data_IF_841253516202
#
_entry.id   IF_841253516202
#
_cell.length_a   1.000
_cell.length_b   1.000
_cell.length_c   1.000
_cell.angle_alpha   90.00
_cell.angle_beta   90.00
_cell.angle_gamma   90.00
#
_symmetry.space_group_name_H-M   'P 1'
#
loop_
_entity.id
_entity.type
_entity.pdbx_description
1 polymer ?
#
# COMPACT_ATOMS: atom_id res chain seq x y z
N UNK A 1 30.11 -21.65 -43.14
CA UNK A 1 30.40 -21.71 -41.87
C UNK A 1 30.71 -21.06 -41.09
N UNK A 2 29.81 -21.06 -39.93
CA UNK A 2 29.88 -19.96 -38.90
C UNK A 2 31.06 -19.74 -37.72
N UNK A 3 31.09 -18.57 -37.82
CA UNK A 3 31.89 -18.28 -36.28
C UNK A 3 31.84 -19.04 -34.64
N UNK A 4 30.52 -19.71 -35.14
CA UNK A 4 30.05 -20.77 -33.76
C UNK A 4 30.63 -21.79 -33.76
N UNK A 5 31.12 -22.56 -35.02
CA UNK A 5 31.58 -24.13 -34.95
C UNK A 5 33.75 -23.78 -34.25
N UNK A 6 33.65 -22.82 -34.97
CA UNK A 6 34.85 -22.62 -34.41
C UNK A 6 35.40 -22.28 -32.99
N UNK A 7 34.70 -21.08 -32.29
CA UNK A 7 34.46 -21.30 -31.04
C UNK A 7 34.49 -22.74 -29.73
N UNK A 8 33.75 -23.65 -30.35
CA UNK A 8 33.41 -24.86 -29.75
C UNK A 8 34.53 -25.97 -30.23
N UNK A 9 34.88 -25.91 -31.03
CA UNK A 9 36.35 -26.39 -31.61
C UNK A 9 37.33 -26.31 -30.52
N UNK A 10 37.62 -24.85 -30.29
CA UNK A 10 38.23 -24.23 -29.52
C UNK A 10 38.53 -24.75 -27.71
N UNK A 11 36.83 -24.76 -27.58
CA UNK A 11 36.85 -25.11 -26.09
C UNK A 11 37.03 -26.58 -25.85
N UNK A 12 36.67 -27.57 -26.91
CA UNK A 12 37.00 -29.51 -26.51
C UNK A 12 38.44 -29.34 -27.08
N UNK A 13 39.48 -28.35 -27.70
CA UNK A 13 40.82 -28.62 -27.28
C UNK A 13 41.21 -28.20 -26.13
N UNK A 14 40.74 -27.49 -25.45
CA UNK A 14 41.11 -27.04 -23.75
C UNK A 14 40.93 -28.26 -22.64
N UNK A 15 39.55 -28.95 -23.24
CA UNK A 15 39.44 -30.30 -22.46
C UNK A 15 40.49 -31.57 -22.07
N UNK A 16 41.09 -31.30 -22.71
CA UNK A 16 42.38 -32.98 -22.53
C UNK A 16 43.60 -32.22 -21.70
N UNK A 17 43.77 -30.79 -21.74
CA UNK A 17 44.62 -29.89 -21.17
C UNK A 17 44.66 -30.36 -19.71
N UNK A 18 43.31 -30.27 -18.90
CA UNK A 18 43.12 -30.15 -17.41
C UNK A 18 43.04 -31.51 -16.87
N UNK A 19 43.71 -32.58 -17.86
CA UNK A 19 43.68 -34.08 -17.01
C UNK A 19 45.34 -34.28 -16.87
N UNK A 20 45.90 -33.26 -16.82
CA UNK A 20 47.63 -33.14 -16.34
C UNK A 20 47.43 -32.85 -15.05
N UNK A 21 48.65 -33.61 -14.29
CA UNK A 21 48.66 -34.05 -12.46
C UNK A 21 49.22 -32.50 -12.26
N UNK A 22 48.17 -32.09 -11.36
CA UNK A 22 48.36 -30.47 -10.89
C UNK A 22 49.70 -30.33 -10.28
N UNK A 23 50.39 -28.79 -10.48
CA UNK A 23 51.59 -28.82 -9.29
C UNK A 23 51.28 -28.88 -7.93
N UNK A 24 51.77 -29.44 -6.96
CA UNK A 24 51.15 -29.34 -5.71
C UNK A 24 51.32 -28.37 -5.10
N UNK A 25 50.33 -27.65 -4.66
CA UNK A 25 49.71 -26.32 -3.86
C UNK A 25 48.72 -25.35 -3.97
N UNK A 26 48.04 -26.20 -4.95
CA UNK A 26 47.01 -25.23 -4.98
C UNK A 26 45.49 -25.86 -4.03
N UNK A 27 44.76 -25.34 -3.81
CA UNK A 27 43.82 -25.55 -2.50
C UNK A 27 42.62 -26.29 -3.39
N UNK A 28 42.59 -27.41 -2.82
CA UNK A 28 41.21 -28.15 -3.36
C UNK A 28 39.72 -27.77 -3.80
N UNK A 29 39.47 -27.21 -4.71
CA UNK A 29 38.17 -26.52 -5.34
C UNK A 29 37.02 -27.04 -4.18
N UNK A 30 36.65 -28.15 -3.78
CA UNK A 30 36.11 -29.28 -2.67
C UNK A 30 36.17 -28.55 -1.49
N UNK A 31 36.76 -27.12 -1.14
CA UNK A 31 37.25 -27.24 0.41
C UNK A 31 36.55 -25.58 0.52
N UNK A 32 35.65 -24.73 -0.99
CA UNK A 32 34.78 -24.19 -0.80
C UNK A 32 33.31 -24.56 -0.69
N UNK A 33 32.94 -24.18 0.88
CA UNK A 33 31.81 -24.69 1.17
C UNK A 33 30.57 -24.29 -0.10
N UNK A 34 29.50 -25.42 -0.44
CA UNK A 34 28.73 -24.68 -1.72
C UNK A 34 27.71 -23.82 -0.96
N UNK A 35 28.10 -22.56 -2.15
CA UNK A 35 26.98 -21.14 -1.72
C UNK A 35 25.99 -21.21 -1.32
N UNK A 36 25.55 -20.29 -0.46
CA UNK A 36 24.52 -21.35 0.29
C UNK A 36 23.09 -21.49 -0.42
N UNK A 37 22.44 -22.11 -0.51
CA UNK A 37 21.39 -22.71 -1.42
C UNK A 37 20.27 -21.62 -1.50
N UNK A 38 20.51 -20.44 -1.37
CA UNK A 38 19.48 -19.45 -0.97
C UNK A 38 19.82 -18.24 -1.03
N UNK A 39 19.86 -17.75 -2.47
CA UNK A 39 20.71 -16.11 -2.43
C UNK A 39 19.46 -14.87 -1.89
N UNK A 40 20.09 -14.25 -0.56
CA UNK A 40 19.25 -13.11 -0.57
C UNK A 40 18.25 -12.24 -1.28
N UNK A 41 17.30 -12.11 -0.63
CA UNK A 41 16.08 -11.10 -1.23
C UNK A 41 16.19 -10.01 -0.95
N UNK A 42 17.16 -9.76 -0.67
CA UNK A 42 17.89 -8.08 -0.73
C UNK A 42 17.35 -6.91 -1.98
N UNK A 43 18.37 -7.24 -2.61
CA UNK A 43 18.95 -6.96 -3.90
C UNK A 43 17.20 -6.88 -4.37
N UNK A 44 17.25 -7.93 -4.28
CA UNK A 44 15.61 -7.72 -5.50
C UNK A 44 14.54 -6.73 -4.93
N UNK A 45 14.49 -6.80 -3.82
CA UNK A 45 13.56 -6.56 -2.80
C UNK A 45 13.93 -5.03 -2.72
N UNK A 46 14.84 -4.49 -2.43
CA UNK A 46 15.78 -2.66 -2.88
C UNK A 46 15.15 -2.19 -4.07
N UNK A 47 15.31 -3.35 -5.35
CA UNK A 47 14.90 -2.57 -6.25
C UNK A 47 13.29 -2.84 -6.63
N UNK A 48 12.37 -3.26 -6.01
CA UNK A 48 11.24 -3.14 -6.19
C UNK A 48 10.31 -2.13 -5.59
N UNK A 49 11.22 -2.15 -3.95
CA UNK A 49 10.58 -0.98 -3.32
C UNK A 49 10.55 0.44 -3.93
N UNK A 50 11.96 0.64 -4.85
CA UNK A 50 12.02 1.93 -5.47
C UNK A 50 10.85 2.30 -6.44
N UNK A 51 10.45 1.26 -6.76
CA UNK A 51 9.67 1.12 -8.08
C UNK A 51 8.06 1.43 -8.35
N UNK A 52 7.76 0.44 -6.98
CA UNK A 52 6.05 0.32 -6.76
C UNK A 52 5.53 1.87 -6.63
N UNK A 53 4.18 1.93 -7.54
CA UNK A 53 3.45 3.29 -7.02
C UNK A 53 2.74 2.72 -5.56
N UNK A 54 3.42 3.62 -4.39
CA UNK A 54 3.07 2.91 -3.20
C UNK A 54 1.47 3.88 -2.82
N UNK A 55 0.69 4.49 -4.01
CA UNK A 55 -0.54 5.17 -3.83
C UNK A 55 -1.33 4.37 -4.28
N UNK A 56 -1.36 3.11 -4.94
CA UNK A 56 -2.31 2.21 -5.46
C UNK A 56 -2.85 1.62 -4.23
N UNK A 57 -4.29 1.86 -4.77
CA UNK A 57 -5.55 1.33 -3.59
C UNK A 57 -5.00 -0.35 -3.60
N UNK A 58 -4.92 -1.07 -4.48
CA UNK A 58 -4.27 -2.47 -4.37
C UNK A 58 -3.67 -3.00 -3.95
N UNK A 59 -2.25 -2.23 -3.75
CA UNK A 59 -0.62 -2.03 -2.36
C UNK A 59 -1.39 -1.96 -1.20
N UNK A 60 -2.55 -0.54 -1.09
CA UNK A 60 -3.14 -0.46 -0.06
C UNK A 60 -3.49 -1.41 0.81
N UNK A 61 -4.55 -2.04 0.14
CA UNK A 61 -5.24 -3.16 0.35
C UNK A 61 -4.40 -3.99 0.84
N UNK A 62 -3.36 -4.69 -0.22
CA UNK A 62 -2.38 -5.94 0.39
C UNK A 62 -1.51 -5.91 1.40
N UNK A 63 -1.12 -4.16 2.01
CA UNK A 63 -0.95 -4.21 3.07
C UNK A 63 -1.67 -4.47 4.55
N UNK A 64 -2.91 -4.35 4.54
CA UNK A 64 -4.17 -4.76 5.33
C UNK A 64 -4.08 -5.91 5.47
N UNK A 65 -3.49 -7.07 4.53
CA UNK A 65 -3.66 -8.21 4.19
C UNK A 65 -4.59 -9.06 3.46
N UNK A 66 -5.38 -8.29 2.15
CA UNK A 66 -6.00 -8.50 1.51
C UNK A 66 -5.07 -8.94 0.02
N UNK A 67 -6.21 -9.38 -0.70
CA UNK A 67 -5.42 -9.85 -2.06
C UNK A 67 -4.72 -8.78 -3.24
N UNK A 68 -3.51 -9.23 -3.95
CA UNK A 68 -2.94 -7.77 -4.21
C UNK A 68 -3.33 -8.34 -6.06
N UNK A 69 -3.97 -8.28 -6.75
CA UNK A 69 -4.21 -9.34 -7.79
C UNK A 69 -3.45 -8.55 -9.38
N UNK A 70 -3.30 -6.89 -8.87
CA UNK A 70 -2.64 -5.87 -9.71
C UNK A 70 -1.16 -6.29 -9.38
N UNK A 71 -0.58 -7.01 -8.78
CA UNK A 71 0.92 -7.51 -8.06
C UNK A 71 1.98 -7.31 -9.37
N UNK A 72 2.68 -6.53 -9.61
CA UNK A 72 4.13 -6.73 -10.51
C UNK A 72 4.37 -8.00 -10.27
N UNK A 73 5.02 -8.54 -11.86
CA UNK A 73 5.76 -10.06 -12.14
C UNK A 73 7.09 -10.21 -11.50
N UNK A 74 7.29 -8.34 -10.99
CA UNK A 74 8.85 -8.80 -10.06
C UNK A 74 8.40 -9.44 -8.49
N UNK A 75 7.01 -9.16 -8.27
CA UNK A 75 6.46 -9.11 -6.68
C UNK A 75 6.37 -10.83 -6.81
N UNK A 76 5.33 -11.15 -8.18
CA UNK A 76 5.62 -12.88 -8.05
C UNK A 76 6.75 -13.96 -7.92
N UNK A 77 7.91 -13.18 -8.84
CA UNK A 77 8.94 -13.78 -8.23
C UNK A 77 10.13 -13.74 -7.21
N UNK A 78 9.94 -12.60 -6.42
CA UNK A 78 10.37 -12.12 -5.14
C UNK A 78 9.41 -13.23 -4.54
N UNK A 79 7.67 -13.41 -4.47
CA UNK A 79 7.07 -14.31 -3.49
C UNK A 79 7.36 -15.92 -3.77
N UNK A 80 7.44 -16.59 -4.73
CA UNK A 80 7.82 -18.03 -5.15
C UNK A 80 9.04 -18.19 -4.71
N UNK A 81 10.35 -17.31 -4.87
CA UNK A 81 11.80 -17.12 -4.19
C UNK A 81 11.66 -17.67 -2.55
N UNK A 82 10.67 -16.47 -2.03
CA UNK A 82 10.57 -16.24 -0.15
C UNK A 82 9.94 -17.90 -0.24
N UNK A 83 8.98 -18.28 -0.75
CA UNK A 83 8.44 -19.26 -0.39
C UNK A 83 8.90 -20.49 -0.32
N UNK A 84 10.54 -20.84 -1.50
CA UNK A 84 11.31 -21.75 -1.55
C UNK A 84 12.60 -21.07 -0.03
N UNK A 85 12.15 -20.28 0.19
CA UNK A 85 13.66 -19.90 0.77
C UNK A 85 13.28 -20.78 2.49
N UNK A 86 14.05 -21.45 3.15
CA UNK A 86 13.99 -21.59 4.10
C UNK A 86 14.11 -20.85 5.48
N UNK A 87 15.87 -19.82 5.11
CA UNK A 87 15.41 -18.87 5.87
C UNK A 87 14.06 -17.81 6.09
N UNK A 88 13.37 -17.43 4.93
CA UNK A 88 12.41 -16.46 5.12
C UNK A 88 11.00 -17.58 5.92
N UNK A 89 11.02 -18.70 5.34
CA UNK A 89 9.43 -19.42 6.12
C UNK A 89 10.04 -19.72 7.48
N UNK A 90 11.10 -19.67 8.11
CA UNK A 90 11.53 -19.90 9.40
C UNK A 90 11.34 -18.19 10.24
N UNK A 91 11.38 -17.19 9.43
CA UNK A 91 10.93 -15.83 9.81
C UNK A 91 9.23 -15.70 9.70
N UNK A 92 9.06 -16.19 8.57
CA UNK A 92 7.51 -16.32 8.19
C UNK A 92 6.82 -16.94 9.85
N UNK A 93 7.18 -17.74 10.29
CA UNK A 93 6.54 -18.64 11.08
C UNK A 93 7.06 -17.90 12.84
N UNK A 94 8.29 -17.62 12.72
CA UNK A 94 8.32 -16.91 13.77
C UNK A 94 7.13 -15.36 14.22
N UNK A 95 7.47 -14.99 12.84
CA UNK A 95 6.55 -13.57 12.64
C UNK A 95 4.75 -13.42 13.10
N UNK A 96 4.34 -15.34 12.41
CA UNK A 96 2.89 -15.40 12.38
C UNK A 96 2.32 -14.78 10.87
N UNK A 97 3.39 -14.45 9.85
CA UNK A 97 3.22 -14.08 8.57
C UNK A 97 3.02 -15.02 7.59
N UNK A 98 2.27 -14.53 6.74
CA UNK A 98 2.72 -15.64 5.02
C UNK A 98 3.69 -14.54 4.39
N UNK A 99 4.26 -15.51 3.68
CA UNK A 99 5.50 -14.97 3.04
C UNK A 99 5.08 -13.53 1.97
N UNK A 100 3.73 -13.76 1.44
CA UNK A 100 3.34 -12.48 0.97
C UNK A 100 3.45 -11.04 1.75
N UNK A 101 3.16 -11.44 2.62
CA UNK A 101 2.32 -10.43 3.78
C UNK A 101 3.88 -10.22 4.16
N UNK A 102 4.63 -10.58 4.74
CA UNK A 102 6.03 -10.31 5.39
C UNK A 102 7.11 -9.99 4.26
N UNK A 103 6.43 -10.12 3.00
CA UNK A 103 8.01 -9.62 2.11
C UNK A 103 7.13 -7.95 1.41
N UNK A 104 5.92 -7.71 1.69
CA UNK A 104 5.42 -6.14 1.70
C UNK A 104 5.76 -6.00 2.44
N UNK A 105 5.79 -6.28 3.75
CA UNK A 105 6.57 -5.53 5.28
C UNK A 105 7.55 -4.85 5.02
N UNK A 106 8.83 -6.09 4.31
CA UNK A 106 9.59 -5.52 4.12
C UNK A 106 10.25 -4.56 3.08
N UNK A 107 9.50 -4.41 2.04
CA UNK A 107 9.20 -3.72 0.66
C UNK A 107 9.00 -2.04 1.65
N UNK A 108 7.70 -1.99 2.24
CA UNK A 108 7.60 -1.22 3.20
C UNK A 108 8.45 -0.19 4.20
N UNK A 109 8.79 -1.35 4.52
CA UNK A 109 9.95 -0.94 5.94
C UNK A 109 11.16 -0.64 4.91
N UNK A 110 11.70 -0.98 4.19
CA UNK A 110 12.67 -0.39 2.97
C UNK A 110 12.47 0.90 2.49
N UNK A 111 10.78 0.82 1.66
CA UNK A 111 10.85 2.17 1.01
C UNK A 111 10.08 3.64 1.91
N UNK A 112 10.32 3.09 3.56
CA UNK A 112 9.67 4.66 4.57
C UNK A 112 10.15 4.99 5.85
N UNK A 113 11.69 3.05 6.13
CA UNK A 113 12.39 3.33 6.80
C UNK A 113 11.52 3.02 8.74
N UNK A 114 10.32 2.32 8.56
CA UNK A 114 9.27 2.33 9.58
C UNK A 114 8.57 1.00 9.26
N UNK A 115 8.17 0.77 10.33
CA UNK A 115 7.18 -0.73 10.22
C UNK A 115 5.91 0.02 9.97
N UNK A 116 5.11 -1.10 8.85
CA UNK A 116 3.63 -0.56 8.72
C UNK A 116 2.66 -0.77 9.94
N UNK A 117 1.96 0.44 9.70
CA UNK A 117 0.96 0.89 10.82
C UNK A 117 0.10 -0.49 11.17
N UNK A 118 -0.48 -1.11 10.04
CA UNK A 118 -1.21 -1.81 10.49
C UNK A 118 -1.04 -3.10 11.20
N UNK A 119 0.62 -2.96 11.24
CA UNK A 119 1.10 -4.20 12.03
C UNK A 119 1.69 -3.58 13.64
N UNK A 120 1.21 -2.26 14.29
CA UNK A 120 2.21 -2.10 15.63
C UNK A 120 0.86 -3.13 16.66
N UNK A 121 2.35 -3.82 17.46
CA UNK A 121 2.06 -4.50 18.56
C UNK A 121 3.19 -4.93 18.88
N UNK A 122 2.96 -5.87 20.20
CA UNK A 122 3.82 -6.73 21.04
C UNK A 122 4.34 -7.57 20.16
N UNK A 123 3.99 -8.31 19.24
CA UNK A 123 4.72 -9.30 18.52
C UNK A 123 5.41 -8.61 17.07
N UNK A 124 5.54 -7.59 17.07
CA UNK A 124 6.23 -6.71 16.15
C UNK A 124 7.70 -5.50 16.44
N UNK A 125 7.91 -6.00 17.69
CA UNK A 125 8.95 -5.61 18.38
C UNK A 125 9.74 -6.10 18.00
N UNK A 126 11.21 -5.57 17.44
CA UNK A 126 12.11 -5.86 16.91
C UNK A 126 11.73 -6.75 15.44
N UNK A 127 10.95 -6.75 14.96
CA UNK A 127 10.85 -7.26 13.63
C UNK A 127 11.64 -7.13 12.71
N UNK A 128 11.87 -5.46 12.28
CA UNK A 128 13.19 -5.17 11.32
C UNK A 128 14.46 -5.44 11.65
N UNK A 129 14.88 -5.47 13.00
CA UNK A 129 16.08 -6.55 13.47
C UNK A 129 16.41 -7.42 13.57
N UNK A 130 14.76 -8.55 12.84
CA UNK A 130 15.26 -9.74 12.93
C UNK A 130 14.87 -10.32 11.39
N UNK A 131 14.31 -9.82 10.61
CA UNK A 131 13.68 -10.04 9.32
C UNK A 131 14.86 -9.31 8.18
N UNK A 132 15.64 -8.14 8.43
CA UNK A 132 16.71 -7.47 7.62
C UNK A 132 18.02 -8.64 7.60
N UNK A 133 18.17 -8.96 8.23
CA UNK A 133 19.48 -10.10 8.73
C UNK A 133 18.87 -11.20 7.44
N UNK A 134 17.87 -11.99 7.44
CA UNK A 134 17.29 -12.92 6.85
C UNK A 134 16.79 -12.80 5.30
N UNK A 135 16.82 -11.17 5.35
CA UNK A 135 16.60 -10.81 3.46
C UNK A 135 18.25 -10.31 2.90
N UNK A 136 19.42 -10.44 3.96
CA UNK A 136 21.25 -10.35 3.72
C UNK A 136 21.36 -8.55 3.56
N UNK A 137 20.46 -7.76 4.62
CA UNK A 137 20.63 -6.47 4.70
C UNK A 137 20.22 -6.18 6.07
N UNK A 138 21.12 -5.01 6.38
CA UNK A 138 20.78 -4.09 7.83
C UNK A 138 19.75 -3.08 7.45
N UNK A 139 19.35 -3.46 9.07
CA UNK A 139 17.93 -1.93 9.01
C UNK A 139 18.80 -0.94 9.47
N UNK A 140 19.87 -0.67 10.22
CA UNK A 140 20.25 0.64 10.38
C UNK A 140 20.32 1.43 8.85
N UNK A 141 20.80 0.80 7.23
CA UNK A 141 20.64 1.50 6.44
C UNK A 141 19.54 2.51 5.72
N UNK A 142 18.81 1.66 6.70
CA UNK A 142 16.36 1.83 5.92
C UNK A 142 16.22 2.91 7.11
N UNK A 143 16.61 2.38 8.23
CA UNK A 143 16.09 3.24 9.35
C UNK A 143 16.16 4.78 9.68
N UNK A 144 16.35 4.88 8.48
CA UNK A 144 16.32 6.62 8.32
C UNK A 144 15.28 7.10 7.38
N UNK A 145 14.64 8.04 7.52
CA UNK A 145 13.36 8.60 7.02
C UNK A 145 13.90 9.13 5.28
N UNK A 146 13.55 8.15 4.07
CA UNK A 146 13.45 9.01 3.25
C UNK A 146 12.32 9.47 2.74
N UNK A 147 13.12 10.23 1.69
CA UNK A 147 12.39 11.66 0.89
C UNK A 147 10.95 10.42 -0.32
N UNK A 148 10.68 9.54 0.19
CA UNK A 148 9.28 8.76 -0.45
C UNK A 148 8.56 9.55 0.35
N UNK A 149 7.62 10.52 -0.70
CA UNK A 149 6.56 10.49 0.33
C UNK A 149 5.36 9.60 0.64
N UNK A 150 5.45 9.71 1.77
CA UNK A 150 4.28 8.42 2.15
C UNK A 150 2.77 8.41 1.70
N UNK A 151 2.54 7.36 1.11
CA UNK A 151 0.68 7.19 1.04
C UNK A 151 0.16 8.05 2.52
N UNK A 152 -0.19 9.59 2.58
CA UNK A 152 -1.02 9.80 3.63
C UNK A 152 -2.07 8.58 3.95
N UNK A 153 -2.73 8.58 5.12
CA UNK A 153 -3.98 7.55 4.95
C UNK A 153 -5.32 7.76 3.58
N UNK A 154 -5.65 6.90 3.37
CA UNK A 154 -6.41 6.81 2.29
C UNK A 154 -7.59 7.78 2.42
N UNK A 155 -8.00 8.73 1.75
CA UNK A 155 -8.52 9.50 1.68
C UNK A 155 -9.98 8.55 2.59
N UNK A 156 -10.65 7.67 1.78
CA UNK A 156 -11.57 7.12 3.06
C UNK A 156 -11.32 6.76 3.99
N UNK A 157 -9.85 6.53 4.33
CA UNK A 157 -10.01 6.00 6.05
C UNK A 157 -9.93 7.13 6.81
N UNK A 158 -9.49 8.53 6.64
CA UNK A 158 -9.41 9.80 6.55
C UNK A 158 -10.83 10.30 7.21
N UNK A 159 -11.79 9.87 6.41
CA UNK A 159 -13.54 10.08 6.14
C UNK A 159 -13.88 9.32 7.53
N UNK A 160 -13.52 7.98 6.95
CA UNK A 160 -13.90 6.69 8.04
C UNK A 160 -13.87 7.50 9.81
N UNK A 161 -12.25 7.76 10.05
CA UNK A 161 -11.48 8.20 11.51
C UNK A 161 -12.48 9.69 11.94
N UNK A 162 -12.87 10.74 10.99
CA UNK A 162 -13.05 11.79 11.13
C UNK A 162 -14.40 12.32 11.89
N UNK A 163 -15.37 10.79 10.80
CA UNK A 163 -16.96 11.07 10.95
C UNK A 163 -17.29 11.31 11.97
N UNK A 164 -16.73 10.27 13.06
CA UNK A 164 -17.32 10.62 14.63
C UNK A 164 -16.86 10.78 15.77
N UNK A 165 -15.37 11.96 14.94
CA UNK A 165 -14.45 12.89 16.03
C UNK A 165 -15.65 14.26 15.45
N UNK A 166 -15.93 14.50 14.76
CA UNK A 166 -16.25 15.83 14.15
C UNK A 166 -17.84 16.43 15.39
N UNK A 167 -17.54 17.68 15.86
CA UNK A 167 -18.80 18.47 16.92
C UNK A 167 -19.64 18.82 15.80
N UNK A 168 -20.77 17.78 15.78
CA UNK A 168 -21.80 18.71 14.25
C UNK A 168 -22.78 19.88 15.32
N UNK A 169 -22.49 19.83 16.67
CA UNK A 169 -22.57 20.83 17.38
C UNK A 169 -22.35 22.45 16.78
N UNK A 170 -21.24 22.24 16.16
CA UNK A 170 -20.45 23.76 15.87
C UNK A 170 -21.65 24.14 14.81
N UNK A 171 -21.29 25.41 14.95
CA UNK A 171 -22.34 26.02 13.71
C UNK A 171 -21.24 26.53 12.64
N UNK A 172 -20.25 26.44 12.76
CA UNK A 172 -19.35 26.77 12.02
C UNK A 172 -18.90 26.09 10.84
N UNK A 173 -18.81 24.49 11.70
CA UNK A 173 -19.01 23.18 10.85
C UNK A 173 -20.04 23.01 9.77
N UNK A 174 -21.25 23.27 10.62
CA UNK A 174 -22.27 22.93 9.81
C UNK A 174 -23.05 24.29 8.48
N UNK A 175 -22.31 25.52 8.50
CA UNK A 175 -22.47 26.52 7.60
C UNK A 175 -21.48 26.21 6.51
N UNK A 176 -20.84 25.02 6.12
CA UNK A 176 -19.90 24.09 5.12
C UNK A 176 -20.91 23.82 4.63
N UNK A 177 -22.21 22.97 5.00
CA UNK A 177 -22.72 22.03 4.36
C UNK A 177 -23.68 23.22 3.61
N UNK A 178 -23.65 24.17 4.08
CA UNK A 178 -25.16 25.72 3.19
C UNK A 178 -24.11 26.88 2.64
N UNK A 179 -22.93 27.20 2.68
CA UNK A 179 -22.31 28.56 2.17
C UNK A 179 -21.46 27.75 0.78
N UNK A 180 -21.75 28.33 -0.13
CA UNK A 180 -20.33 28.56 -1.33
C UNK A 180 -19.28 28.64 -1.30
N UNK A 181 -18.65 29.09 -0.11
CA UNK A 181 -17.60 29.41 0.26
C UNK A 181 -17.35 29.08 1.86
N UNK A 182 -16.55 28.39 1.99
CA UNK A 182 -16.00 28.13 3.30
C UNK A 182 -14.78 27.36 3.47
N UNK A 183 -14.03 27.88 5.16
CA UNK A 183 -12.36 27.62 4.78
C UNK A 183 -12.85 26.34 5.82
N UNK A 184 -11.87 25.56 5.57
CA UNK A 184 -11.95 23.95 6.09
C UNK A 184 -11.19 23.98 7.50
N UNK A 185 -11.85 23.57 8.45
CA UNK A 185 -10.62 23.75 9.90
C UNK A 185 -9.56 22.63 9.37
N UNK A 186 -8.28 22.83 10.20
CA UNK A 186 -7.48 22.18 9.71
C UNK A 186 -7.33 20.65 10.02
N UNK A 187 -8.59 19.87 10.59
CA UNK A 187 -8.55 18.45 10.35
C UNK A 187 -9.22 17.88 9.19
N UNK A 188 -9.33 19.41 8.38
CA UNK A 188 -10.22 18.89 6.93
C UNK A 188 -9.92 18.67 6.23
N UNK A 189 -8.59 19.97 6.16
CA UNK A 189 -8.02 20.48 5.06
C UNK A 189 -7.44 19.48 4.09
N UNK A 190 -6.81 18.40 4.61
CA UNK A 190 -6.35 17.54 3.63
C UNK A 190 -7.46 16.44 3.19
N UNK A 191 -8.49 16.55 3.52
CA UNK A 191 -9.89 15.83 2.66
C UNK A 191 -10.32 16.68 1.43
N UNK A 192 -10.59 17.78 2.10
CA UNK A 192 -11.07 18.95 1.03
C UNK A 192 -9.96 19.26 0.17
N UNK A 193 -8.61 18.77 0.43
CA UNK A 193 -7.72 19.49 -0.88
C UNK A 193 -7.41 18.47 -2.04
N UNK A 194 -7.51 17.13 -1.04
CA UNK A 194 -7.86 16.09 -1.89
C UNK A 194 -9.00 15.74 -2.76
N UNK A 195 -10.04 16.20 -2.13
CA UNK A 195 -11.43 16.37 -2.92
C UNK A 195 -11.31 17.10 -3.91
N UNK A 196 -11.09 18.29 -4.08
CA UNK A 196 -10.92 19.15 -4.99
C UNK A 196 -9.90 18.71 -6.14
N UNK A 197 -8.54 18.11 -5.84
CA UNK A 197 -7.90 17.55 -6.50
C UNK A 197 -8.47 16.06 -7.73
N UNK A 198 -10.01 15.50 -7.12
CA UNK A 198 -10.67 14.36 -7.75
C UNK A 198 -11.93 15.10 -8.37
N UNK A 199 -12.16 16.25 -8.25
CA UNK A 199 -13.37 17.02 -8.75
C UNK A 199 -13.26 17.06 -10.17
N UNK A 200 -12.33 17.44 -10.82
CA UNK A 200 -11.97 17.65 -11.90
C UNK A 200 -12.25 16.56 -12.91
N UNK A 201 -12.49 15.06 -12.37
CA UNK A 201 -12.52 13.49 -13.05
C UNK A 201 -13.68 12.99 -12.91
N UNK A 202 -15.02 13.96 -12.92
CA UNK A 202 -16.28 12.78 -11.53
C UNK A 202 -17.11 12.19 -12.40
N UNK A 203 -17.58 10.77 -11.69
CA UNK A 203 -18.99 10.05 -11.82
C UNK A 203 -20.31 11.45 -11.13
N UNK A 204 -19.86 12.07 -10.64
CA UNK A 204 -20.96 13.12 -10.48
C UNK A 204 -21.71 14.08 -11.16
N UNK A 205 -20.89 14.86 -11.81
CA UNK A 205 -21.18 15.09 -13.26
C UNK A 205 -22.09 14.67 -14.10
N UNK A 206 -21.63 13.30 -14.52
CA UNK A 206 -22.60 12.69 -15.46
C UNK A 206 -23.54 11.83 -14.79
N UNK A 207 -24.04 12.43 -13.15
CA UNK A 207 -25.27 12.63 -12.41
C UNK A 207 -26.22 13.82 -12.38
N UNK A 208 -25.04 14.46 -13.14
CA UNK A 208 -25.46 16.22 -13.04
C UNK A 208 -25.32 16.93 -11.65
N UNK A 209 -24.71 16.53 -10.93
CA UNK A 209 -24.52 17.16 -9.72
C UNK A 209 -23.02 17.41 -9.53
N UNK A 210 -22.78 18.96 -9.03
CA UNK A 210 -21.45 19.35 -8.98
C UNK A 210 -21.92 19.87 -7.73
N UNK A 211 -20.61 19.66 -6.57
CA UNK A 211 -20.45 20.10 -5.46
C UNK A 211 -19.14 20.92 -5.31
N UNK A 212 -19.00 21.80 -4.34
CA UNK A 212 -17.98 22.50 -3.72
C UNK A 212 -17.05 21.30 -3.33
N UNK A 213 -16.40 21.14 -2.99
CA UNK A 213 -15.00 19.89 -2.12
C UNK A 213 -15.33 19.83 -1.34
N UNK A 214 -15.54 20.91 -0.55
CA UNK A 214 -15.72 21.17 1.12
C UNK A 214 -17.49 20.61 0.94
N UNK A 215 -17.96 21.09 0.89
CA UNK A 215 -20.04 20.72 1.06
C UNK A 215 -19.53 19.09 0.36
N UNK A 216 -18.96 18.22 -0.23
CA UNK A 216 -19.07 16.90 -0.82
C UNK A 216 -18.26 16.34 0.38
N UNK A 217 -16.89 16.87 1.34
CA UNK A 217 -16.32 15.99 2.58
C UNK A 217 -17.43 15.84 3.14
N UNK A 218 -17.77 17.63 3.63
CA UNK A 218 -18.98 17.19 4.86
C UNK A 218 -20.21 16.72 4.55
N UNK A 219 -20.34 16.40 3.34
CA UNK A 219 -21.69 16.00 3.33
C UNK A 219 -21.66 13.66 3.71
N UNK A 220 -20.23 13.66 2.80
CA UNK A 220 -19.66 12.36 3.46
C UNK A 220 -19.74 11.82 4.81
N UNK A 221 -19.19 12.91 5.61
CA UNK A 221 -19.09 12.78 7.05
C UNK A 221 -20.42 12.84 7.69
N UNK A 222 -20.88 13.76 7.23
CA UNK A 222 -22.53 13.61 7.93
C UNK A 222 -23.60 12.96 7.34
N UNK A 223 -23.59 12.09 6.29
CA UNK A 223 -24.11 10.48 5.94
C UNK A 223 -23.77 9.36 6.88
N UNK A 224 -22.45 9.73 7.14
CA UNK A 224 -21.52 8.47 7.55
C UNK A 224 -21.44 8.95 9.29
N UNK A 225 -22.22 9.73 9.70
CA UNK A 225 -22.30 10.21 11.07
C UNK A 225 -24.05 9.82 11.32
N UNK A 226 -24.53 9.93 10.10
CA UNK A 226 -26.21 10.03 10.38
C UNK A 226 -26.61 7.89 10.33
N UNK A 227 -25.88 7.22 10.13
CA UNK A 227 -26.10 6.15 10.60
C UNK A 227 -26.32 5.78 12.06
N UNK A 228 -25.43 6.61 12.83
CA UNK A 228 -25.66 6.28 14.09
C UNK A 228 -26.51 7.94 14.90
N UNK A 229 -26.40 8.77 14.15
CA UNK A 229 -27.94 9.53 14.28
C UNK A 229 -28.66 10.23 13.46
N UNK A 230 -29.84 10.00 13.35
CA UNK A 230 -30.56 10.14 12.43
C UNK A 230 -30.67 11.94 11.85
N UNK A 231 -30.78 12.82 12.96
CA UNK A 231 -30.89 14.29 13.23
C UNK A 231 -29.61 14.97 12.25
N UNK A 232 -28.50 14.22 12.27
CA UNK A 232 -27.00 14.75 11.28
C UNK A 232 -27.83 14.74 10.07
N UNK A 233 -28.58 13.45 9.29
CA UNK A 233 -29.17 13.41 8.23
C UNK A 233 -29.51 14.67 7.52
N UNK A 234 -30.47 15.21 8.78
CA UNK A 234 -31.66 16.21 8.67
C UNK A 234 -30.88 17.81 8.67
N UNK A 235 -29.58 17.53 8.68
CA UNK A 235 -28.86 18.89 8.44
C UNK A 235 -28.92 19.84 7.35
N UNK A 236 -29.28 21.18 7.19
CA UNK A 236 -29.60 21.71 5.86
C UNK A 236 -28.08 21.45 4.84
N UNK A 237 -28.63 21.33 3.54
CA UNK A 237 -27.89 21.23 2.28
C UNK A 237 -28.56 21.63 1.66
N UNK A 238 -28.79 22.56 1.24
CA UNK A 238 -29.15 23.17 -0.52
C UNK A 238 -28.34 22.35 -1.75
N UNK A 239 -27.67 21.88 -1.85
CA UNK A 239 -27.13 21.32 -2.88
C UNK A 239 -27.85 19.51 -3.02
N UNK A 240 -27.89 19.02 -1.82
CA UNK A 240 -28.76 17.78 -1.52
C UNK A 240 -30.64 18.44 -2.25
N UNK A 241 -31.09 19.78 -2.08
CA UNK A 241 -32.18 19.87 -2.48
C UNK A 241 -32.96 20.13 -0.99
N UNK A 242 -32.39 19.66 -0.13
CA UNK A 242 -33.42 19.90 1.26
C UNK A 242 -32.06 20.05 2.34
N UNK A 243 -32.14 18.60 2.90
CA UNK A 243 -31.18 17.80 3.76
C UNK A 243 -30.24 16.77 3.30
N UNK A 244 -28.91 16.84 3.84
CA UNK A 244 -28.01 16.23 3.39
C UNK A 244 -28.77 14.37 3.06
N UNK A 245 -29.92 14.59 4.04
CA UNK A 245 -30.07 12.80 3.63
C UNK A 245 -30.74 12.55 2.25
N UNK A 246 -30.96 13.89 2.10
CA UNK A 246 -32.50 13.63 0.46
C UNK A 246 -31.24 13.73 -0.49
N UNK A 247 -29.45 13.16 -0.39
CA UNK A 247 -28.90 13.17 -1.75
C UNK A 247 -30.02 12.16 -2.34
N UNK A 248 -30.07 11.65 -3.94
CA UNK A 248 -30.70 10.19 -3.73
C UNK A 248 -29.20 9.26 -4.17
N UNK A 249 -29.74 8.12 -3.56
CA UNK A 249 -28.82 6.81 -3.33
C UNK A 249 -27.66 6.50 -4.28
N UNK A 250 -27.74 7.03 -5.33
CA UNK A 250 -26.82 7.10 -6.57
C UNK A 250 -25.57 7.79 -6.25
N UNK A 251 -26.21 9.39 -6.03
CA UNK A 251 -24.85 10.20 -5.66
C UNK A 251 -24.66 10.17 -4.52
N UNK A 252 -25.32 9.48 -3.92
CA UNK A 252 -24.40 9.28 -2.19
C UNK A 252 -23.47 8.11 -3.03
N UNK A 253 -23.26 7.30 -3.18
CA UNK A 253 -22.67 5.68 -4.06
C UNK A 253 -21.67 6.78 -4.45
N UNK A 254 -22.09 7.67 -5.38
CA UNK A 254 -20.47 7.84 -6.26
C UNK A 254 -19.93 9.00 -5.32
N UNK A 255 -20.47 10.10 -4.19
CA UNK A 255 -19.82 11.13 -3.36
C UNK A 255 -18.73 9.86 -2.87
N UNK A 256 -19.04 8.55 -2.48
CA UNK A 256 -18.33 7.78 -1.35
C UNK A 256 -17.41 7.03 -2.37
N UNK A 257 -17.59 6.86 -3.59
CA UNK A 257 -16.65 6.52 -4.51
C UNK A 257 -15.45 7.45 -4.73
N UNK A 258 -15.70 8.51 -4.71
CA UNK A 258 -14.62 9.51 -5.10
C UNK A 258 -13.12 9.23 -3.79
N UNK A 259 -14.10 8.42 -2.64
CA UNK A 259 -13.33 8.40 -1.49
C UNK A 259 -12.58 6.86 -1.23
N UNK A 260 -12.39 6.45 -2.62
CA UNK A 260 -12.83 4.75 -2.58
C UNK A 260 -13.61 4.10 -1.22
N UNK A 261 -14.76 4.32 -1.01
CA UNK A 261 -15.74 3.36 -0.26
C UNK A 261 -16.75 3.33 -0.84
N UNK A 262 -17.49 2.41 -0.27
CA UNK A 262 -18.96 2.17 -0.31
C UNK A 262 -20.08 2.43 0.30
N UNK A 263 -21.16 2.82 -0.16
CA UNK A 263 -21.52 3.30 0.47
C UNK A 263 -23.17 2.34 0.19
N UNK A 264 -23.96 2.37 1.54
CA UNK A 264 -24.01 2.38 2.73
C UNK A 264 -22.57 1.52 3.06
N UNK A 265 -21.51 2.12 4.12
CA UNK A 265 -20.41 1.32 4.77
C UNK A 265 -20.91 -0.27 5.66
N UNK A 266 -21.19 -1.43 4.88
CA UNK A 266 -21.65 -2.31 5.74
C UNK A 266 -21.08 -2.64 6.67
N UNK A 267 -19.87 -2.51 7.23
CA UNK A 267 -19.15 -2.33 8.33
C UNK A 267 -17.93 -1.01 7.72
N UNK A 268 -17.82 -0.41 9.38
CA UNK A 268 -16.99 0.61 9.75
C UNK A 268 -15.26 -0.06 9.50
N UNK A 269 -14.84 0.26 8.28
CA UNK A 269 -13.51 -0.26 7.60
C UNK A 269 -14.07 -1.18 6.58
N UNK A 270 -15.22 -1.95 6.00
CA UNK A 270 -14.89 -2.15 4.31
C UNK A 270 -14.73 -2.12 3.34
N UNK A 271 -13.53 -2.54 3.03
CA UNK A 271 -13.20 -2.01 1.55
C UNK A 271 -14.17 -1.77 0.58
N UNK A 272 -14.00 -1.26 -0.48
CA UNK A 272 -14.85 -1.11 -1.95
C UNK A 272 -14.76 -2.55 -2.68
N UNK A 273 -15.52 -3.39 -2.35
CA UNK A 273 -15.33 -4.92 -3.16
C UNK A 273 -16.25 -4.29 -4.30
N UNK A 274 -15.41 -4.39 -5.49
CA UNK A 274 -16.10 -4.13 -7.43
C UNK A 274 -17.38 -4.98 -7.28
N UNK A 275 -18.28 -4.12 -7.42
CA UNK A 275 -19.57 -4.69 -8.09
C UNK A 275 -19.35 -5.04 -9.50
#
# INVERSE_FOLDING_TARGET
MSVWSDWLDRLHAIVPGLRQPRPTGMPAPDLYPPEPYDPPLGPDIIALASVLDWRSSGLQAALRGEDWPEAPASFGALHERAEHSDRFREACQEHRRSPSQLLLGALHMIAFGRVPDAWRGARVSGLPERLFPTLGLDWADFARPRDIAEPGPSPGSLLLTLAPRLDWSDPELRRGLVDQVWTPQPMLRELVDRARERADATLLYELGVALPAHTLVLACLALLRSLDDPAIGELPCPAAGGSVGDFPNAVQTAMFLMFDLKWPPTRLGAPVGFI
#
